data_IF_336180658231
#
_entry.id   IF_336180658231
#
_cell.length_a   1.000
_cell.length_b   1.000
_cell.length_c   1.000
_cell.angle_alpha   90.00
_cell.angle_beta   90.00
_cell.angle_gamma   90.00
#
_symmetry.space_group_name_H-M   'P 1'
#
loop_
_entity.id
_entity.type
_entity.pdbx_description
1 polymer ?
#
# COMPACT_ATOMS: atom_id res chain seq x y z
N UNK A 1 -15.28 15.86 8.08
CA UNK A 1 -16.35 14.85 7.35
C UNK A 1 -15.87 13.36 7.91
N UNK A 2 -16.77 12.61 8.09
CA UNK A 2 -16.15 11.47 9.34
C UNK A 2 -16.01 10.12 7.71
N UNK A 3 -15.55 8.95 7.62
CA UNK A 3 -15.56 8.26 6.56
C UNK A 3 -15.75 6.68 7.24
N UNK A 4 -16.50 5.54 7.30
CA UNK A 4 -16.99 4.41 7.82
C UNK A 4 -16.27 3.44 6.50
N UNK A 5 -14.89 2.56 6.52
CA UNK A 5 -14.86 1.99 5.40
C UNK A 5 -14.88 0.30 6.38
N UNK A 6 -15.37 -0.33 5.86
CA UNK A 6 -15.93 -1.76 6.34
C UNK A 6 -16.00 -2.50 5.27
N UNK A 7 -15.40 -3.74 5.71
CA UNK A 7 -14.72 -5.38 4.92
C UNK A 7 -15.54 -6.96 5.52
N UNK A 8 -15.07 -7.67 4.98
CA UNK A 8 -15.97 -8.27 5.25
C UNK A 8 -15.17 -9.02 6.32
N UNK A 9 -13.54 -8.94 6.52
CA UNK A 9 -12.86 -9.44 8.15
C UNK A 9 -11.96 -8.04 7.46
N UNK A 10 -11.72 -7.80 8.68
CA UNK A 10 -10.79 -6.67 9.41
C UNK A 10 -9.68 -7.36 10.04
N UNK A 11 -8.26 -7.22 9.10
CA UNK A 11 -7.27 -8.07 10.11
C UNK A 11 -6.43 -6.52 10.87
N UNK A 12 -6.40 -6.40 12.13
CA UNK A 12 -6.16 -4.85 12.95
C UNK A 12 -4.25 -4.87 12.53
N UNK A 13 -4.08 -6.20 12.52
CA UNK A 13 -2.23 -6.41 12.20
C UNK A 13 -1.91 -6.41 14.06
N UNK A 14 -0.55 -6.09 14.38
CA UNK A 14 0.33 -6.64 15.49
C UNK A 14 -0.79 -8.14 16.30
N UNK A 15 -1.19 -7.68 17.91
CA UNK A 15 -1.72 -8.86 18.41
C UNK A 15 -3.04 -8.99 18.01
N UNK A 16 -3.78 -7.94 17.59
CA UNK A 16 -5.11 -8.14 17.21
C UNK A 16 -6.00 -9.35 17.02
N UNK A 17 -7.01 -9.77 16.92
CA UNK A 17 -7.44 -10.39 16.54
C UNK A 17 -8.17 -10.12 15.45
N UNK A 18 -8.75 -11.31 14.39
CA UNK A 18 -9.33 -11.01 12.92
C UNK A 18 -11.04 -10.53 13.50
N UNK A 19 -11.11 -9.48 12.87
CA UNK A 19 -12.81 -8.87 13.49
C UNK A 19 -13.72 -8.83 11.94
N UNK A 20 -14.15 -10.29 12.19
CA UNK A 20 -15.55 -10.12 10.79
C UNK A 20 -16.47 -9.25 11.00
N UNK A 21 -16.58 -8.75 9.79
CA UNK A 21 -17.53 -7.62 9.12
C UNK A 21 -16.83 -6.30 10.16
N UNK A 22 -15.77 -6.13 10.15
CA UNK A 22 -15.21 -5.42 10.93
C UNK A 22 -15.02 -3.91 9.83
N UNK A 23 -14.96 -2.42 10.70
CA UNK A 23 -14.55 -1.66 10.10
C UNK A 23 -13.15 -0.24 10.75
N UNK A 24 -13.16 0.90 9.71
CA UNK A 24 -12.13 1.32 10.28
C UNK A 24 -12.73 2.74 10.17
N UNK A 25 -13.02 3.64 11.20
CA UNK A 25 -13.78 5.22 10.85
C UNK A 25 -12.94 6.32 10.52
N UNK A 26 -12.66 6.87 9.60
CA UNK A 26 -11.44 8.19 9.28
C UNK A 26 -12.18 9.28 9.56
N UNK A 27 -11.33 10.09 10.40
CA UNK A 27 -11.91 11.67 10.07
C UNK A 27 -10.66 12.60 10.15
N UNK A 28 -10.44 13.06 9.21
CA UNK A 28 -9.62 13.57 8.24
C UNK A 28 -8.55 12.83 7.97
N UNK A 29 -7.21 12.84 9.05
CA UNK A 29 -5.67 12.12 8.03
C UNK A 29 -5.80 10.95 9.26
N UNK A 30 -6.92 10.67 10.52
CA UNK A 30 -6.29 9.84 11.85
C UNK A 30 -7.78 8.82 11.44
N UNK A 31 -7.08 7.95 12.32
CA UNK A 31 -8.62 6.87 12.85
C UNK A 31 -9.24 7.30 14.22
N UNK A 32 -10.44 7.36 14.08
CA UNK A 32 -11.42 7.54 14.68
C UNK A 32 -12.01 6.19 15.70
N UNK A 33 -12.18 5.62 14.93
CA UNK A 33 -12.84 4.17 15.34
C UNK A 33 -12.00 2.83 14.90
N UNK A 34 -12.02 1.34 15.39
CA UNK A 34 -11.52 0.56 14.69
C UNK A 34 -12.37 -0.81 15.12
N UNK A 35 -12.86 -1.29 14.95
CA UNK A 35 -13.89 -2.68 15.59
C UNK A 35 -14.85 -3.11 14.65
N UNK A 36 -15.51 -3.94 15.06
CA UNK A 36 -16.72 -4.38 14.24
C UNK A 36 -17.86 -3.44 13.89
N UNK A 37 -17.73 -3.82 12.38
CA UNK A 37 -18.97 -2.43 11.41
C UNK A 37 -20.44 -2.05 12.51
N UNK A 38 -21.14 -3.12 13.35
CA UNK A 38 -22.09 -2.51 13.87
C UNK A 38 -22.09 -1.51 14.94
N UNK A 39 -20.69 -2.09 15.49
CA UNK A 39 -20.38 -0.82 16.92
C UNK A 39 -19.76 0.60 16.53
N UNK A 40 -19.12 0.27 14.93
CA UNK A 40 -18.31 1.79 14.73
C UNK A 40 -19.26 2.50 14.16
N UNK A 41 -20.49 2.03 13.60
CA UNK A 41 -21.78 2.73 12.82
C UNK A 41 -22.21 3.13 14.16
N UNK A 42 -22.99 2.79 14.91
CA UNK A 42 -23.72 3.08 15.78
C UNK A 42 -23.07 4.20 16.38
N UNK A 43 -21.54 4.23 17.16
CA UNK A 43 -20.94 5.96 17.61
C UNK A 43 -21.01 6.22 16.41
N UNK A 44 -20.97 6.51 15.50
CA UNK A 44 -21.02 7.42 14.41
C UNK A 44 -21.98 7.65 13.21
N UNK A 45 -23.24 7.85 13.48
CA UNK A 45 -24.44 7.43 12.60
C UNK A 45 -24.48 8.55 11.37
N UNK A 46 -23.92 9.43 11.37
CA UNK A 46 -23.87 10.42 10.19
C UNK A 46 -22.63 10.02 9.49
N UNK A 47 -21.74 9.13 9.36
CA UNK A 47 -20.46 8.52 8.99
C UNK A 47 -20.96 8.29 7.47
N UNK A 48 -19.97 8.98 6.29
CA UNK A 48 -20.38 8.11 5.01
C UNK A 48 -20.12 6.81 5.45
N UNK A 49 -20.32 6.08 4.41
CA UNK A 49 -20.17 4.05 4.51
C UNK A 49 -19.64 3.91 3.31
N UNK A 50 -18.38 3.03 3.07
CA UNK A 50 -18.05 2.66 1.96
C UNK A 50 -17.75 0.97 2.32
N UNK A 51 -18.30 0.01 1.43
CA UNK A 51 -18.10 -1.21 1.60
C UNK A 51 -16.98 -1.97 0.99
N UNK A 52 -16.19 -2.80 1.26
CA UNK A 52 -15.31 -3.53 0.45
C UNK A 52 -15.39 -4.95 0.41
N UNK A 53 -15.01 -5.67 -0.82
CA UNK A 53 -15.23 -7.07 -0.50
C UNK A 53 -13.55 -7.58 0.50
N UNK A 54 -14.15 -8.39 0.82
CA UNK A 54 -12.50 -9.15 1.41
C UNK A 54 -11.98 -8.99 2.42
N UNK A 55 -10.76 -8.19 2.30
CA UNK A 55 -10.02 -8.22 3.85
C UNK A 55 -9.29 -7.08 3.99
N UNK A 56 -9.66 -6.45 5.28
CA UNK A 56 -8.95 -4.90 4.94
C UNK A 56 -7.92 -5.19 5.93
N UNK A 57 -6.38 -4.39 5.86
CA UNK A 57 -5.43 -4.89 6.91
C UNK A 57 -5.14 -3.53 7.21
N UNK A 58 -3.82 -3.43 7.67
CA UNK A 58 -3.06 -2.16 7.68
C UNK A 58 -2.11 -2.20 6.42
N UNK A 59 -1.80 -0.24 6.37
CA UNK A 59 -1.25 -0.46 4.85
C UNK A 59 0.61 -0.92 4.58
N UNK A 60 0.95 -1.41 4.16
CA UNK A 60 1.83 -1.49 3.72
C UNK A 60 3.25 -1.05 3.18
N UNK A 61 4.22 -1.86 4.08
CA UNK A 61 5.53 -1.28 3.99
C UNK A 61 6.28 -1.92 3.24
N UNK A 62 6.99 -1.49 1.80
CA UNK A 62 7.49 -1.97 0.71
C UNK A 62 9.24 -1.83 1.28
N UNK A 63 9.84 -3.68 1.44
CA UNK A 63 11.54 -3.25 1.63
C UNK A 63 11.94 -3.13 0.00
N UNK A 64 11.72 -3.18 -0.83
CA UNK A 64 12.42 -2.69 -1.51
C UNK A 64 11.97 -0.87 -2.88
N UNK A 65 12.28 -0.25 -1.69
CA UNK A 65 12.19 1.25 -1.89
C UNK A 65 13.16 1.74 -2.76
N UNK A 66 14.70 1.54 -2.81
CA UNK A 66 15.27 2.37 -3.99
C UNK A 66 15.66 1.14 -5.03
N UNK A 67 15.67 -0.25 -5.00
CA UNK A 67 15.29 -1.64 -6.06
C UNK A 67 14.38 -0.88 -7.17
N UNK A 68 12.82 -0.32 -6.61
CA UNK A 68 12.00 -0.31 -7.17
C UNK A 68 11.83 1.53 -7.83
N UNK A 69 12.62 2.65 -7.31
CA UNK A 69 12.14 3.45 -7.32
C UNK A 69 13.51 4.46 -8.11
N UNK A 70 14.83 3.56 -7.50
CA UNK A 70 16.10 4.64 -8.15
C UNK A 70 16.89 3.49 -8.96
N UNK A 71 16.32 2.16 -8.97
CA UNK A 71 17.12 1.34 -10.30
C UNK A 71 16.33 0.58 -11.13
N UNK A 72 14.78 1.10 -11.16
CA UNK A 72 13.91 1.01 -12.04
C UNK A 72 13.20 2.05 -12.56
N UNK A 73 13.34 1.51 -13.89
CA UNK A 73 12.38 2.80 -14.59
C UNK A 73 11.08 2.31 -15.04
N UNK A 74 10.18 3.10 -14.96
CA UNK A 74 8.49 2.51 -15.37
C UNK A 74 8.01 3.34 -16.11
N UNK A 75 8.09 2.93 -17.16
CA UNK A 75 8.09 3.32 -18.48
C UNK A 75 6.60 4.07 -18.53
N UNK A 76 6.86 5.31 -19.32
CA UNK A 76 5.58 5.92 -19.44
C UNK A 76 4.41 5.65 -20.62
N UNK A 77 3.15 5.39 -20.39
CA UNK A 77 2.47 5.04 -21.60
C UNK A 77 2.35 4.82 -22.77
N UNK A 78 3.06 6.42 -22.92
CA UNK A 78 3.30 6.80 -23.99
C UNK A 78 4.67 6.08 -25.06
N UNK A 79 5.29 5.34 -23.94
CA UNK A 79 6.60 5.02 -24.24
C UNK A 79 6.49 3.18 -24.87
N UNK A 80 4.98 3.01 -24.51
CA UNK A 80 4.90 1.21 -23.99
C UNK A 80 4.97 0.07 -24.81
N UNK A 81 5.13 0.84 -26.21
CA UNK A 81 4.94 0.53 -27.87
C UNK A 81 6.62 -0.12 -28.09
N UNK A 82 7.48 1.03 -27.07
CA UNK A 82 9.18 0.78 -27.40
C UNK A 82 9.50 -0.18 -26.22
N UNK A 83 8.95 0.23 -25.18
CA UNK A 83 9.62 -0.24 -23.93
C UNK A 83 9.17 -0.95 -23.20
N UNK A 84 7.90 -1.20 -23.73
CA UNK A 84 6.93 -2.04 -22.92
C UNK A 84 6.32 -1.87 -21.60
N UNK A 85 5.68 -2.10 -20.83
CA UNK A 85 4.83 -1.66 -19.95
C UNK A 85 5.15 -2.54 -18.34
N UNK A 86 6.31 -3.14 -18.31
CA UNK A 86 7.49 -3.33 -17.15
C UNK A 86 8.19 -3.04 -16.50
N UNK A 87 8.92 -2.47 -15.35
CA UNK A 87 10.25 -1.60 -15.01
C UNK A 87 11.25 -2.40 -15.74
N UNK A 88 12.12 -1.70 -16.04
CA UNK A 88 13.21 -1.98 -16.74
C UNK A 88 14.26 -1.66 -15.93
N UNK A 89 15.36 -2.37 -15.48
CA UNK A 89 16.31 -2.58 -14.57
C UNK A 89 17.54 -3.14 -15.64
N UNK A 90 18.58 -3.07 -14.62
CA UNK A 90 19.84 -3.60 -15.26
C UNK A 90 20.57 -3.30 -16.57
N UNK A 91 20.68 -3.82 -17.87
CA UNK A 91 21.41 -3.28 -19.25
C UNK A 91 20.23 -2.44 -19.85
N UNK A 92 18.83 -2.52 -19.62
CA UNK A 92 18.15 -2.01 -20.15
C UNK A 92 17.79 -0.83 -19.66
N UNK A 93 17.94 -0.34 -18.53
CA UNK A 93 18.02 0.94 -17.61
C UNK A 93 19.44 1.55 -18.00
N UNK A 94 20.30 0.94 -18.03
CA UNK A 94 21.73 1.55 -18.64
C UNK A 94 22.00 2.18 -19.76
N UNK A 95 20.59 1.76 -20.98
CA UNK A 95 20.33 2.10 -21.98
C UNK A 95 19.96 2.92 -22.47
N UNK A 96 19.24 3.84 -21.20
CA UNK A 96 18.21 4.98 -21.40
C UNK A 96 18.84 6.04 -21.00
N UNK A 97 18.93 7.24 -21.31
CA UNK A 97 19.05 8.32 -21.22
C UNK A 97 18.09 9.09 -19.85
N UNK A 98 18.69 8.87 -18.62
CA UNK A 98 17.99 9.49 -17.54
C UNK A 98 18.56 10.78 -16.90
N UNK A 99 17.67 11.41 -17.05
CA UNK A 99 17.96 13.12 -16.46
C UNK A 99 17.20 12.85 -15.20
N UNK A 100 16.78 13.71 -14.49
CA UNK A 100 16.16 14.24 -13.07
C UNK A 100 14.87 14.29 -13.44
N UNK A 101 14.16 14.98 -14.52
CA UNK A 101 12.67 14.40 -14.81
C UNK A 101 12.14 13.75 -14.79
N UNK A 102 13.20 13.16 -15.79
CA UNK A 102 12.92 11.45 -16.14
C UNK A 102 13.07 10.18 -15.09
N UNK A 103 14.07 10.52 -14.29
CA UNK A 103 14.02 9.89 -12.47
C UNK A 103 12.76 10.06 -11.86
N UNK A 104 12.35 11.48 -11.86
CA UNK A 104 11.04 11.75 -11.12
C UNK A 104 9.89 11.58 -11.55
N UNK A 105 9.78 11.11 -13.01
CA UNK A 105 8.37 10.70 -13.23
C UNK A 105 8.15 9.41 -13.32
N UNK A 106 9.49 8.51 -13.57
CA UNK A 106 9.40 7.45 -13.05
C UNK A 106 9.26 6.87 -11.57
N UNK A 107 9.76 7.42 -11.25
CA UNK A 107 9.73 7.46 -9.76
C UNK A 107 7.95 7.52 -8.82
N UNK A 108 7.80 8.61 -9.89
CA UNK A 108 5.78 9.08 -9.39
C UNK A 108 5.10 7.29 -10.04
N UNK A 109 5.67 6.77 -11.10
CA UNK A 109 4.65 5.70 -11.70
C UNK A 109 4.72 4.62 -10.61
N UNK A 110 5.97 4.57 -10.31
CA UNK A 110 6.47 3.63 -9.24
C UNK A 110 6.09 3.46 -8.31
N UNK A 111 5.38 4.72 -7.73
CA UNK A 111 5.07 4.94 -6.36
C UNK A 111 3.47 4.75 -6.96
N UNK A 112 3.12 4.93 -7.60
CA UNK A 112 1.78 5.01 -8.29
C UNK A 112 1.16 3.75 -8.10
N UNK A 113 2.26 2.44 -8.70
CA UNK A 113 2.05 0.72 -8.83
C UNK A 113 2.00 0.53 -7.54
N UNK A 114 2.85 0.79 -6.57
CA UNK A 114 3.22 0.68 -5.58
C UNK A 114 1.69 1.03 -4.01
N UNK A 115 0.91 2.09 -4.65
CA UNK A 115 -0.13 2.47 -4.20
C UNK A 115 -1.52 1.33 -4.76
N UNK A 116 -1.20 0.90 -5.63
CA UNK A 116 -1.96 -0.40 -6.56
C UNK A 116 -2.02 -1.56 -5.80
N UNK A 117 -0.46 -1.55 -5.09
CA UNK A 117 -0.81 -2.80 -3.98
C UNK A 117 -0.70 -3.00 -2.72
N UNK A 118 -1.11 -1.61 -2.25
CA UNK A 118 -1.73 -1.59 -0.91
C UNK A 118 -0.38 -0.68 -0.11
N UNK A 119 0.79 -0.85 -0.64
CA UNK A 119 2.08 -0.02 -0.13
C UNK A 119 1.42 1.21 0.25
N UNK A 120 1.61 1.75 1.74
CA UNK A 120 1.72 3.18 1.78
C UNK A 120 2.72 3.97 2.78
N UNK A 121 4.02 3.06 2.58
CA UNK A 121 5.38 3.29 2.90
C UNK A 121 6.51 2.14 2.30
N UNK A 122 7.77 2.78 2.11
CA UNK A 122 8.76 2.18 1.42
C UNK A 122 9.82 2.11 2.21
N UNK A 123 11.00 0.99 2.46
CA UNK A 123 12.24 0.86 3.10
C UNK A 123 13.19 1.13 2.69
N UNK A 124 14.36 1.82 2.75
CA UNK A 124 15.81 1.76 2.62
C UNK A 124 15.92 3.28 1.80
N UNK A 125 17.08 3.60 1.80
CA UNK A 125 17.79 4.61 1.71
C UNK A 125 17.70 5.22 0.27
N UNK A 126 16.56 6.18 -0.33
CA UNK A 126 16.48 7.08 -1.59
C UNK A 126 17.63 7.90 -1.20
N UNK A 127 18.35 8.20 -2.26
CA UNK A 127 18.99 9.05 -2.48
C UNK A 127 18.99 10.49 -3.57
N UNK A 128 18.04 10.05 -4.29
CA UNK A 128 17.69 10.68 -5.70
C UNK A 128 17.22 11.84 -5.59
N UNK A 129 17.62 13.16 -5.45
CA UNK A 129 16.45 14.31 -5.27
C UNK A 129 14.87 14.39 -5.92
N UNK A 130 14.78 14.35 -7.24
CA UNK A 130 13.96 14.13 -7.94
C UNK A 130 13.50 12.72 -7.71
N UNK A 131 13.55 11.70 -7.25
CA UNK A 131 12.88 10.12 -6.62
C UNK A 131 12.23 11.04 -5.20
N UNK A 132 13.33 11.15 -3.75
CA UNK A 132 12.75 12.09 -3.09
C UNK A 132 11.42 12.85 -2.80
N UNK A 133 11.35 13.99 -3.87
CA UNK A 133 10.29 14.46 -4.32
C UNK A 133 9.35 14.14 -5.02
N UNK A 134 9.17 13.18 -5.54
CA UNK A 134 8.26 12.15 -6.19
C UNK A 134 7.22 11.33 -5.24
N UNK A 135 8.00 10.89 -4.36
CA UNK A 135 7.51 9.70 -2.84
C UNK A 135 6.56 10.95 -2.37
N UNK A 136 7.91 11.85 -1.90
CA UNK A 136 7.33 13.04 -0.87
C UNK A 136 5.37 13.38 -1.18
N UNK A 137 5.30 13.86 -2.67
CA UNK A 137 4.41 13.97 -3.22
C UNK A 137 3.02 13.35 -3.36
N UNK A 138 3.55 11.96 -3.56
CA UNK A 138 2.17 10.80 -3.39
C UNK A 138 2.07 10.66 -2.02
N UNK A 139 2.92 11.53 -0.90
CA UNK A 139 2.50 11.01 0.44
C UNK A 139 3.25 9.64 0.94
N UNK A 140 3.96 8.91 -0.02
CA UNK A 140 4.49 7.20 0.80
C UNK A 140 5.22 7.44 1.70
N UNK A 141 5.25 7.00 3.16
CA UNK A 141 5.93 6.99 4.04
C UNK A 141 7.51 6.32 3.53
N UNK A 142 8.76 6.89 4.65
CA UNK A 142 9.61 6.32 4.37
C UNK A 142 10.34 5.68 5.78
N UNK A 143 10.55 4.30 5.65
CA UNK A 143 11.35 4.00 6.36
C UNK A 143 12.58 3.85 6.37
N UNK A 144 13.18 3.24 7.57
CA UNK A 144 15.02 2.91 7.65
C UNK A 144 14.55 1.07 7.24
N UNK A 145 15.29 0.80 6.75
CA UNK A 145 15.63 -0.57 6.49
C UNK A 145 16.72 -1.39 7.25
N UNK A 146 16.40 -2.30 8.24
CA UNK A 146 17.52 -3.22 9.21
C UNK A 146 18.15 -4.04 8.67
N UNK A 147 17.66 -4.61 7.45
CA UNK A 147 18.51 -5.83 6.83
C UNK A 147 17.59 -5.82 5.63
N UNK A 148 18.98 -6.18 4.72
CA UNK A 148 18.56 -6.53 2.94
C UNK A 148 17.29 -7.43 3.13
N UNK A 149 16.45 -6.84 2.42
CA UNK A 149 15.46 -7.87 1.95
C UNK A 149 15.70 -9.30 1.18
N UNK A 150 15.12 -10.25 1.15
CA UNK A 150 14.96 -11.30 0.68
C UNK A 150 14.83 -11.92 0.01
N UNK A 151 15.07 -12.14 -1.90
CA UNK A 151 14.97 -13.04 -3.04
C UNK A 151 14.88 -11.38 -3.64
N UNK A 152 14.29 -11.72 -4.62
CA UNK A 152 14.37 -9.95 -5.92
C UNK A 152 13.20 -9.24 -5.65
N UNK A 153 13.59 -8.15 -6.20
CA UNK A 153 12.59 -6.66 -6.07
C UNK A 153 11.64 -6.90 -6.57
N UNK A 154 10.12 -6.59 -5.92
CA UNK A 154 8.61 -6.95 -5.89
C UNK A 154 8.09 -5.83 -5.65
N UNK A 155 7.00 -5.43 -6.40
CA UNK A 155 5.92 -4.40 -6.23
C UNK A 155 4.45 -5.21 -5.41
N UNK A 156 4.85 -6.50 -5.03
CA UNK A 156 4.24 -7.53 -3.96
C UNK A 156 5.10 -7.27 -2.52
N UNK A 157 4.29 -6.55 -1.46
CA UNK A 157 5.26 -6.23 -0.22
C UNK A 157 4.74 -7.86 0.23
N UNK A 158 4.46 -8.88 -0.54
CA UNK A 158 3.56 -10.05 0.87
C UNK A 158 5.14 -11.52 -0.07
N UNK A 159 5.24 -11.06 -1.09
CA UNK A 159 6.08 -11.81 -1.82
C UNK A 159 7.80 -12.59 -0.88
N UNK A 160 7.72 -13.49 -0.93
CA UNK A 160 9.11 -13.90 -0.03
C UNK A 160 9.18 -14.00 1.44
N UNK A 161 7.77 -13.17 1.50
CA UNK A 161 8.16 -13.41 3.56
C UNK A 161 6.41 -13.24 3.86
N UNK A 162 6.70 -13.73 5.57
CA UNK A 162 5.32 -13.82 6.18
C UNK A 162 4.80 -12.05 6.04
N UNK A 163 3.75 -12.67 5.53
CA UNK A 163 2.20 -11.33 5.48
C UNK A 163 2.60 -10.56 6.74
N UNK A 164 2.11 -10.79 7.89
CA UNK A 164 2.60 -9.71 9.20
C UNK A 164 3.32 -8.76 8.97
N UNK A 165 4.75 -9.01 8.34
CA UNK A 165 6.31 -7.96 8.26
C UNK A 165 5.64 -7.38 7.07
N UNK A 166 4.81 -7.18 5.89
CA UNK A 166 4.41 -6.65 5.32
C UNK A 166 3.70 -5.56 5.87
N UNK A 167 2.65 -5.86 6.44
CA UNK A 167 1.87 -4.51 7.88
C UNK A 167 3.16 -3.48 8.19
N UNK A 168 2.81 -2.16 8.01
CA UNK A 168 3.60 -1.03 9.06
C UNK A 168 3.15 -0.92 9.76
N UNK A 169 2.39 -0.52 10.30
CA UNK A 169 1.63 -0.41 12.16
C UNK A 169 0.16 -0.86 11.87
N UNK A 170 0.23 -1.38 13.48
CA UNK A 170 -1.38 -1.83 13.33
C UNK A 170 -2.54 -0.49 13.47
N UNK A 171 -3.45 -1.25 13.36
CA UNK A 171 -4.39 -0.50 12.84
C UNK A 171 -5.07 0.24 14.11
N UNK A 172 -5.68 1.26 15.03
CA UNK A 172 -5.33 1.85 16.18
C UNK A 172 -4.58 2.12 17.17
N UNK A 173 -4.69 2.59 17.76
CA UNK A 173 -5.95 3.59 18.66
C UNK A 173 -6.31 4.65 17.82
N UNK A 174 -7.40 5.05 18.54
CA UNK A 174 -7.99 6.45 18.14
C UNK A 174 -6.85 7.36 18.10
N UNK A 175 -6.91 8.22 16.90
CA UNK A 175 -5.94 9.41 16.88
C UNK A 175 -4.45 8.82 15.80
N UNK A 176 -4.47 7.30 15.76
CA UNK A 176 -3.48 7.18 14.83
C UNK A 176 -3.84 7.33 13.11
N UNK A 177 -2.80 7.22 12.44
CA UNK A 177 -2.75 7.65 11.41
C UNK A 177 -3.50 6.25 10.45
N UNK A 178 -4.36 7.33 9.54
CA UNK A 178 -5.30 6.05 9.06
C UNK A 178 -4.56 5.73 7.55
N UNK A 179 -3.94 4.89 7.64
CA UNK A 179 -3.03 4.22 6.49
C UNK A 179 -3.64 2.60 6.63
N UNK A 180 -3.79 2.07 5.70
CA UNK A 180 -4.48 0.84 5.35
C UNK A 180 -4.33 0.41 3.56
N UNK A 181 -5.23 -0.83 3.40
CA UNK A 181 -5.38 -2.19 2.77
C UNK A 181 -6.60 -2.28 2.60
N UNK A 182 -7.12 -2.90 1.24
CA UNK A 182 -7.85 -3.72 1.44
C UNK A 182 -7.47 -4.72 0.01
N UNK A 183 -7.74 -5.82 0.17
CA UNK A 183 -7.50 -7.13 -0.81
C UNK A 183 -8.42 -7.73 -0.98
N UNK A 184 -9.61 -7.58 -2.09
CA UNK A 184 -10.60 -8.15 -2.84
C UNK A 184 -9.93 -10.23 -2.82
N UNK A 185 -9.90 -11.13 -1.74
CA UNK A 185 -9.45 -12.21 -1.30
C UNK A 185 -10.34 -13.36 -0.54
N UNK A 186 -10.23 -14.64 -0.14
CA UNK A 186 -11.50 -15.20 -0.07
C UNK A 186 -11.23 -14.97 1.77
N UNK A 187 -12.87 -15.00 2.12
CA UNK A 187 -12.59 -14.95 3.80
C UNK A 187 -12.61 -16.14 4.43
N UNK A 188 -13.22 -17.06 3.99
CA UNK A 188 -13.59 -18.44 4.74
C UNK A 188 -12.74 -19.63 4.73
N UNK A 189 -11.48 -18.98 5.00
CA UNK A 189 -10.45 -19.43 6.56
C UNK A 189 -9.45 -19.09 6.93
N UNK A 190 -7.99 -19.45 6.88
CA UNK A 190 -6.66 -18.49 6.81
C UNK A 190 -6.87 -17.13 5.85
N UNK A 191 -6.83 -15.89 6.56
CA UNK A 191 -6.87 -14.92 5.77
C UNK A 191 -5.67 -14.64 5.29
N UNK A 192 -3.98 -14.62 5.75
CA UNK A 192 -2.96 -14.79 5.80
C UNK A 192 -2.17 -15.39 5.21
N UNK A 193 -3.15 -16.35 4.98
CA UNK A 193 -2.45 -17.94 3.90
C UNK A 193 -3.12 -16.96 2.37
N UNK A 194 -4.56 -16.89 2.68
CA UNK A 194 -5.52 -15.84 1.66
C UNK A 194 -4.51 -14.68 0.52
N UNK A 195 -4.43 -14.22 1.54
CA UNK A 195 -3.14 -12.69 1.22
C UNK A 195 -2.11 -13.22 0.57
N UNK A 196 -1.06 -14.26 0.85
CA UNK A 196 0.27 -14.82 0.75
C UNK A 196 -0.13 -15.61 -0.82
N UNK A 197 -1.39 -16.17 -0.87
CA UNK A 197 -1.63 -16.93 -2.40
C UNK A 197 -1.92 -15.94 -3.51
N UNK A 198 -3.09 -14.97 -2.79
CA UNK A 198 -3.61 -14.30 -4.27
C UNK A 198 -2.74 -12.78 -4.52
N UNK A 199 -1.99 -12.45 -3.59
CA UNK A 199 -0.96 -11.75 -3.37
C UNK A 199 -1.63 -10.03 -3.67
N UNK A 200 -0.92 -9.30 -3.13
CA UNK A 200 -1.33 -7.32 -3.17
C UNK A 200 -1.90 -7.50 -4.54
N UNK A 201 -0.99 -7.74 -5.85
CA UNK A 201 -2.03 -7.59 -6.86
C UNK A 201 -4.11 -7.51 -6.78
N UNK A 202 -4.35 -8.04 -5.58
CA UNK A 202 -6.30 -8.32 -5.43
C UNK A 202 -6.70 -7.02 -4.91
N UNK A 203 -5.37 -6.15 -4.38
CA UNK A 203 -5.53 -4.75 -3.60
C UNK A 203 -6.82 -3.93 -4.58
N UNK A 204 -8.11 -3.82 -3.40
CA UNK A 204 -8.76 -2.63 -4.09
C UNK A 204 -8.95 -1.67 -3.90
N UNK A 205 -8.52 -1.34 -2.73
CA UNK A 205 -8.54 0.21 -2.27
C UNK A 205 -6.96 0.47 -1.28
N UNK A 206 -6.27 1.36 -1.66
CA UNK A 206 -5.52 2.30 -0.63
C UNK A 206 -5.83 3.12 0.13
N UNK A 207 -5.93 3.52 1.25
CA UNK A 207 -6.05 4.49 2.28
C UNK A 207 -4.34 5.54 2.82
N UNK A 208 -4.21 6.46 2.36
CA UNK A 208 -2.52 7.07 2.56
C UNK A 208 -3.37 8.31 3.38
N UNK A 209 -2.99 8.56 5.05
CA UNK A 209 -3.05 9.58 5.23
C UNK A 209 -4.67 10.30 5.49
N UNK A 210 -5.66 8.84 5.39
CA UNK A 210 -7.00 9.05 5.51
C UNK A 210 -7.78 9.21 4.32
N UNK A 211 -7.15 9.42 2.75
CA UNK A 211 -7.14 9.59 1.73
C UNK A 211 -7.29 8.16 0.92
N UNK A 212 -8.19 8.51 -0.23
CA UNK A 212 -8.93 6.95 -0.83
C UNK A 212 -7.37 7.86 -1.93
N UNK A 213 -6.10 6.89 -2.30
CA UNK A 213 -5.33 7.12 -3.14
C UNK A 213 -5.35 6.02 -4.20
N UNK A 214 -5.75 4.95 -4.21
CA UNK A 214 -5.96 4.17 -5.00
C UNK A 214 -7.50 3.47 -4.72
N UNK A 215 -8.20 2.79 -5.79
CA UNK A 215 -9.32 2.44 -6.32
C UNK A 215 -9.38 1.30 -7.50
N UNK A 216 -9.55 0.10 -7.61
CA UNK A 216 -9.69 -0.45 -8.81
C UNK A 216 -11.16 -0.34 -8.52
N UNK A 217 -11.75 -0.27 -10.18
CA UNK A 217 -12.91 -0.40 -10.40
C UNK A 217 -13.51 -1.66 -11.00
#
# INVERSE_FOLDING_TARGET
MLTIHAADLLLPGGRGAPVPGGAVAVRGSLIAAVGPYEAVAAAHPQARVRRWPGVLTPGLCNPYGPELLERAYHPDPREADELGREPLTGDALAALEMTDARWGASARRGAQRMLAHGTVAVAGDLRRGAVLDAVTRVGLGREERFSEPQGPPSLDPFAGRPVTEAFLLPLGPEGAGADFAVFDVPVGGDPYAALREHGARTCVATVLGGRLVHRRR
#
